data_IF_929784671586
#
_entry.id   IF_929784671586
#
_cell.length_a   1.000
_cell.length_b   1.000
_cell.length_c   1.000
_cell.angle_alpha   90.00
_cell.angle_beta   90.00
_cell.angle_gamma   90.00
#
_symmetry.space_group_name_H-M   'P 1'
#
loop_
_entity.id
_entity.type
_entity.pdbx_description
1 polymer ?
#
# COMPACT_ATOMS: atom_id res chain seq x y z
N UNK A 1 7.28 -24.46 -2.03
CA UNK A 1 6.62 -22.81 -1.42
C UNK A 1 7.85 -21.98 -2.66
N UNK A 2 6.56 -21.36 -3.38
CA UNK A 2 7.77 -20.19 -4.33
C UNK A 2 8.43 -19.49 -4.18
N UNK A 3 9.63 -19.37 -4.11
CA UNK A 3 10.95 -18.04 -4.63
C UNK A 3 9.87 -16.75 -4.48
N UNK A 4 10.48 -15.68 -4.47
CA UNK A 4 10.50 -14.53 -4.50
C UNK A 4 9.91 -14.14 -5.90
N UNK A 5 10.83 -14.79 -6.42
CA UNK A 5 11.15 -14.44 -8.35
C UNK A 5 10.01 -15.57 -9.18
N UNK A 6 9.73 -16.51 -8.49
CA UNK A 6 8.50 -17.44 -8.63
C UNK A 6 7.32 -16.46 -8.49
N UNK A 7 7.13 -16.17 -7.25
CA UNK A 7 5.83 -15.45 -6.69
C UNK A 7 5.50 -14.36 -7.60
N UNK A 8 6.38 -13.00 -7.85
CA UNK A 8 6.21 -12.40 -8.77
C UNK A 8 6.07 -12.22 -10.36
N UNK A 9 6.80 -13.68 -10.60
CA UNK A 9 6.27 -13.67 -12.02
C UNK A 9 4.67 -14.69 -12.17
N UNK A 10 4.07 -15.03 -11.29
CA UNK A 10 2.71 -15.68 -11.05
C UNK A 10 1.72 -14.86 -10.99
N UNK A 11 2.44 -13.92 -10.16
CA UNK A 11 1.45 -12.64 -9.71
C UNK A 11 0.99 -11.87 -11.21
N UNK A 12 2.35 -11.56 -11.77
CA UNK A 12 1.93 -10.95 -13.19
C UNK A 12 1.55 -11.77 -14.90
N UNK A 13 1.48 -12.95 -14.05
CA UNK A 13 0.78 -13.96 -14.98
C UNK A 13 -0.91 -13.98 -14.80
N UNK A 14 -0.98 -13.68 -13.30
CA UNK A 14 -2.41 -13.83 -12.79
C UNK A 14 -3.55 -13.10 -13.66
N UNK A 15 -4.44 -14.61 -14.19
CA UNK A 15 -5.65 -13.77 -14.78
C UNK A 15 -7.10 -14.32 -14.23
N UNK A 16 -7.42 -14.52 -13.05
CA UNK A 16 -8.10 -15.11 -12.62
C UNK A 16 -9.40 -14.17 -12.19
N UNK A 17 -9.37 -13.08 -12.58
CA UNK A 17 -10.49 -11.99 -12.27
C UNK A 17 -10.82 -11.40 -13.55
N UNK A 18 -10.18 -11.52 -14.86
CA UNK A 18 -10.65 -11.21 -16.25
C UNK A 18 -12.25 -11.36 -16.30
N UNK A 19 -12.72 -12.63 -16.18
CA UNK A 19 -14.29 -12.68 -16.16
C UNK A 19 -14.97 -11.91 -14.98
N UNK A 20 -14.82 -11.94 -13.90
CA UNK A 20 -15.18 -10.87 -12.95
C UNK A 20 -15.27 -9.12 -13.51
N UNK A 21 -13.56 -8.89 -13.78
CA UNK A 21 -13.79 -7.38 -14.85
C UNK A 21 -14.42 -7.02 -15.79
N UNK A 22 -14.63 -8.24 -16.74
CA UNK A 22 -15.29 -7.94 -18.04
C UNK A 22 -14.02 -7.22 -19.23
N UNK A 23 -12.54 -7.19 -18.61
CA UNK A 23 -11.12 -6.67 -19.59
C UNK A 23 -10.27 -7.01 -18.79
N UNK A 24 -9.20 -7.18 -19.26
CA UNK A 24 -7.81 -7.71 -18.99
C UNK A 24 -7.19 -7.35 -17.90
N UNK A 25 -7.25 -8.09 -16.88
CA UNK A 25 -6.12 -7.42 -15.65
C UNK A 25 -4.82 -7.37 -16.16
N UNK A 26 -4.34 -6.45 -15.13
CA UNK A 26 -2.92 -6.32 -15.51
C UNK A 26 -2.75 -5.97 -13.83
N UNK A 27 -1.86 -7.10 -13.36
CA UNK A 27 -1.50 -7.23 -12.28
C UNK A 27 0.14 -6.41 -11.86
N UNK A 28 -0.23 -5.42 -10.96
CA UNK A 28 1.17 -4.79 -10.98
C UNK A 28 1.95 -5.24 -9.81
N UNK A 29 3.14 -5.92 -10.02
CA UNK A 29 4.35 -6.00 -8.89
C UNK A 29 5.58 -4.83 -9.19
N UNK A 30 5.72 -4.07 -8.00
CA UNK A 30 6.72 -3.04 -7.59
C UNK A 30 7.61 -3.34 -6.25
N UNK A 31 8.56 -3.52 -6.89
CA UNK A 31 9.82 -3.68 -5.49
C UNK A 31 10.85 -5.26 -5.65
N UNK A 32 11.13 -5.23 -4.59
CA UNK A 32 12.64 -6.47 -4.54
C UNK A 32 12.34 -7.17 -3.24
N UNK A 33 12.54 -8.61 -2.93
CA UNK A 33 12.76 -9.13 -1.66
C UNK A 33 12.84 -8.33 -0.41
N UNK A 34 14.46 -8.07 -0.75
CA UNK A 34 14.73 -7.24 0.59
C UNK A 34 14.78 -5.74 0.80
N UNK A 35 13.56 -5.38 0.36
CA UNK A 35 12.79 -4.23 0.27
C UNK A 35 12.47 -3.57 1.61
N UNK A 36 13.02 -2.19 2.45
CA UNK A 36 12.91 -2.04 3.61
C UNK A 36 11.52 -1.68 3.99
N UNK A 37 10.79 -1.09 3.36
CA UNK A 37 9.46 -0.76 3.90
C UNK A 37 8.68 -1.83 2.81
N UNK A 38 7.25 -2.37 3.34
CA UNK A 38 6.22 -3.22 2.69
C UNK A 38 5.31 -2.34 2.63
N UNK A 39 4.51 -1.85 1.29
CA UNK A 39 3.76 -0.77 1.78
C UNK A 39 2.24 -1.15 0.97
N UNK A 40 1.27 -1.54 1.66
CA UNK A 40 0.27 -2.41 1.53
C UNK A 40 -1.28 -1.48 1.11
N UNK A 41 -1.83 -1.27 -0.52
CA UNK A 41 -3.11 -0.05 -0.27
C UNK A 41 -4.38 -1.18 -0.63
N UNK A 42 -4.99 -0.59 -1.97
CA UNK A 42 -6.24 -1.23 -1.89
C UNK A 42 -6.35 -2.23 -3.17
N UNK A 43 -6.16 -1.12 -3.93
CA UNK A 43 -5.69 -2.14 -5.64
C UNK A 43 -4.97 -0.83 -6.31
N UNK A 44 -4.61 -1.59 -7.54
CA UNK A 44 -4.07 -0.24 -8.75
C UNK A 44 -5.47 0.53 -9.38
N UNK A 45 -5.14 1.57 -9.72
CA UNK A 45 -6.25 2.44 -9.87
C UNK A 45 -6.15 2.32 -11.36
N UNK A 46 -6.84 3.30 -12.63
CA UNK A 46 -7.49 3.05 -13.73
C UNK A 46 -5.92 3.51 -14.36
N UNK A 47 -5.33 4.64 -14.02
CA UNK A 47 -3.99 5.08 -14.11
C UNK A 47 -2.85 4.14 -13.78
N UNK A 48 -2.66 3.61 -12.83
CA UNK A 48 -2.14 2.14 -12.46
C UNK A 48 -1.99 0.78 -13.43
N UNK A 49 -3.36 0.82 -13.54
CA UNK A 49 -3.56 0.03 -14.77
C UNK A 49 -2.89 -0.15 -16.04
N UNK A 50 -2.97 1.23 -16.35
CA UNK A 50 -2.28 2.15 -17.94
C UNK A 50 -0.73 2.21 -18.05
N UNK A 51 -0.06 2.43 -16.46
CA UNK A 51 1.22 2.51 -16.68
C UNK A 51 1.67 2.09 -16.07
N UNK A 52 1.11 0.72 -15.19
CA UNK A 52 2.02 0.05 -13.96
C UNK A 52 2.84 0.58 -13.30
N UNK A 53 2.59 1.54 -12.79
CA UNK A 53 3.39 2.90 -12.29
C UNK A 53 2.53 3.41 -10.80
N UNK A 54 2.54 2.63 -9.19
CA UNK A 54 1.88 2.68 -8.56
C UNK A 54 2.39 4.29 -7.85
N UNK A 55 1.38 4.87 -7.03
CA UNK A 55 1.21 6.45 -7.23
C UNK A 55 1.50 7.45 -7.65
N UNK A 56 1.96 7.65 -9.33
CA UNK A 56 1.94 8.61 -9.77
C UNK A 56 1.17 9.42 -10.47
N UNK A 57 0.26 10.06 -9.40
CA UNK A 57 -0.30 10.62 -9.43
C UNK A 57 -0.82 11.58 -8.25
N UNK A 58 -1.73 12.67 -8.27
CA UNK A 58 -1.59 13.69 -7.24
C UNK A 58 -1.50 13.17 -5.56
N UNK A 59 -2.58 12.13 -5.36
CA UNK A 59 -2.51 11.99 -4.27
C UNK A 59 -0.83 10.91 -3.99
N UNK A 60 -0.49 10.53 -4.32
CA UNK A 60 0.84 9.58 -4.45
C UNK A 60 1.83 11.04 -4.11
N UNK A 61 1.93 11.95 -5.54
CA UNK A 61 3.19 12.94 -5.04
C UNK A 61 3.34 13.84 -3.38
N UNK A 62 1.46 13.57 -2.92
CA UNK A 62 1.02 14.44 -1.95
C UNK A 62 1.71 13.55 -0.39
N UNK A 63 2.05 11.75 -0.86
CA UNK A 63 2.50 10.68 -0.21
C UNK A 63 3.72 10.99 -0.01
N UNK A 64 4.60 11.26 -1.50
CA UNK A 64 5.89 10.66 -1.16
C UNK A 64 6.31 12.47 -0.86
N UNK A 65 6.21 13.26 -1.50
CA UNK A 65 6.40 14.97 -1.28
C UNK A 65 6.47 15.93 0.10
N UNK A 66 4.91 15.38 0.29
CA UNK A 66 4.62 16.01 1.59
C UNK A 66 4.76 15.32 2.95
N UNK A 67 4.12 14.30 2.81
CA UNK A 67 4.17 13.59 3.58
C UNK A 67 5.23 12.63 4.19
N UNK A 68 6.14 11.62 3.24
CA UNK A 68 6.77 11.01 3.11
C UNK A 68 8.65 12.17 3.44
N UNK A 69 7.86 13.23 2.75
CA UNK A 69 9.56 14.13 2.51
C UNK A 69 10.11 13.58 1.73
N UNK A 70 10.26 12.14 1.01
CA UNK A 70 11.26 11.72 0.86
C UNK A 70 11.96 12.16 -0.95
N UNK A 71 12.75 11.60 -1.34
CA UNK A 71 12.77 11.84 -3.34
C UNK A 71 11.81 10.63 -4.07
N UNK A 72 11.67 11.27 -5.36
CA UNK A 72 11.00 9.89 -6.38
C UNK A 72 11.98 8.63 -6.01
N UNK A 73 13.06 9.05 -6.56
CA UNK A 73 13.77 8.06 -6.78
C UNK A 73 14.23 7.25 -5.06
N UNK A 74 13.84 7.35 -4.13
CA UNK A 74 13.90 6.89 -2.90
C UNK A 74 12.77 6.29 -2.63
N UNK A 75 11.63 6.65 -3.67
CA UNK A 75 10.23 5.54 -3.16
C UNK A 75 10.01 4.45 -4.32
N UNK A 76 10.70 4.70 -5.77
CA UNK A 76 10.81 3.94 -6.76
C UNK A 76 11.66 2.87 -6.63
N UNK A 77 12.74 3.23 -5.76
CA UNK A 77 13.78 2.43 -5.29
C UNK A 77 13.34 0.81 -4.70
N UNK A 78 13.29 0.07 -5.48
CA UNK A 78 12.86 -1.16 -4.93
C UNK A 78 13.40 -1.94 -4.03
N UNK A 79 14.60 -1.98 -3.38
CA UNK A 79 15.18 -1.91 -2.25
C UNK A 79 14.55 -1.43 -0.88
N UNK A 80 14.17 -0.14 -0.98
CA UNK A 80 13.36 0.86 0.01
C UNK A 80 11.94 0.53 -0.13
N UNK A 81 11.43 0.14 -1.15
CA UNK A 81 9.96 0.20 -0.88
C UNK A 81 9.59 -1.38 -1.53
N UNK A 82 8.61 -1.89 -1.23
CA UNK A 82 7.51 -3.32 -1.91
C UNK A 82 6.15 -2.44 -1.78
N UNK A 83 5.64 -2.22 -3.13
CA UNK A 83 4.59 -1.58 -3.04
C UNK A 83 3.28 -2.88 -3.53
N UNK A 84 2.58 -2.97 -2.57
CA UNK A 84 1.65 -4.01 -2.98
C UNK A 84 0.18 -3.50 -2.83
N UNK A 85 -0.89 -4.51 -2.39
CA UNK A 85 -2.49 -4.18 -2.41
C UNK A 85 -3.07 -5.42 -2.48
N UNK A 86 -4.00 -5.10 -1.09
CA UNK A 86 -4.91 -6.21 -0.93
C UNK A 86 -5.60 -6.71 -2.68
N UNK A 87 -6.02 -6.38 -3.52
CA UNK A 87 -6.07 -6.59 -4.80
C UNK A 87 -4.69 -6.41 -5.95
N UNK A 88 -4.26 -7.04 -6.94
CA UNK A 88 -3.14 -6.86 -7.68
C UNK A 88 -3.54 -5.76 -8.96
N UNK A 89 -5.31 -5.97 -9.21
CA UNK A 89 -5.41 -5.60 -10.43
C UNK A 89 -6.35 -4.10 -10.38
N UNK A 90 -6.50 -3.39 -11.01
CA UNK A 90 -7.57 -2.68 -11.59
C UNK A 90 -9.25 -3.35 -11.49
N UNK A 91 -9.72 -2.99 -10.12
CA UNK A 91 -11.33 -3.85 -10.62
C UNK A 91 -12.06 -3.33 -11.11
N UNK A 92 -12.34 -2.09 -12.05
CA UNK A 92 -12.94 -1.29 -12.25
C UNK A 92 -14.19 -0.23 -11.93
N UNK A 93 -14.57 0.32 -12.47
CA UNK A 93 -15.63 1.61 -11.55
C UNK A 93 -16.82 0.89 -11.14
N UNK A 94 -17.32 1.50 -10.08
CA UNK A 94 -18.60 1.45 -9.83
C UNK A 94 -19.38 2.50 -10.04
N UNK A 95 -21.20 1.89 -10.48
CA UNK A 95 -21.53 2.86 -10.79
C UNK A 95 -21.51 4.66 -10.31
N UNK A 96 -21.29 4.85 -9.34
CA UNK A 96 -20.86 5.89 -8.57
C UNK A 96 -19.49 6.69 -9.13
N UNK A 97 -18.75 5.92 -9.96
CA UNK A 97 -17.24 6.78 -10.24
C UNK A 97 -16.45 6.28 -9.68
N UNK A 98 -16.46 5.49 -8.36
CA UNK A 98 -15.23 4.85 -7.76
C UNK A 98 -14.76 3.58 -8.47
N UNK A 99 -13.80 3.65 -7.88
CA UNK A 99 -12.82 2.36 -8.02
C UNK A 99 -13.82 1.13 -7.24
N UNK A 100 -14.15 0.06 -7.76
CA UNK A 100 -14.50 -0.99 -6.96
C UNK A 100 -13.65 -1.81 -5.79
N UNK A 101 -13.95 -2.58 -4.95
CA UNK A 101 -13.34 -3.27 -3.96
C UNK A 101 -13.02 -4.16 -4.76
N UNK A 102 -11.63 -4.35 -4.47
CA UNK A 102 -10.84 -6.23 -5.35
C UNK A 102 -11.30 -7.38 -4.48
N UNK A 103 -11.37 -8.53 -5.36
CA UNK A 103 -11.72 -10.06 -4.57
C UNK A 103 -11.14 -10.09 -3.46
N UNK A 104 -11.34 -10.67 -2.17
CA UNK A 104 -10.67 -10.68 -0.88
C UNK A 104 -9.56 -12.34 -1.26
N UNK A 105 -10.21 -13.24 -2.46
CA UNK A 105 -9.57 -14.13 -2.91
C UNK A 105 -8.16 -14.05 -3.39
N UNK A 106 -7.79 -12.42 -3.97
CA UNK A 106 -6.56 -12.30 -4.46
C UNK A 106 -5.52 -11.67 -3.28
N UNK A 107 -6.02 -11.21 -2.25
CA UNK A 107 -5.22 -11.37 -0.76
C UNK A 107 -4.72 -12.71 -0.25
N UNK A 108 -5.79 -13.08 -0.33
CA UNK A 108 -5.47 -14.77 0.10
C UNK A 108 -4.48 -15.46 -0.11
N UNK A 109 -4.74 -15.01 -1.94
CA UNK A 109 -3.50 -16.02 -2.83
C UNK A 109 -2.47 -15.04 -2.92
N UNK A 110 -1.77 -13.98 -2.70
CA UNK A 110 -0.92 -13.12 -3.29
C UNK A 110 -0.47 -12.69 -2.26
N UNK A 111 -1.26 -11.86 -1.66
CA UNK A 111 -0.61 -10.78 -0.38
C UNK A 111 -0.35 -11.89 0.99
N UNK A 112 -0.85 -12.56 1.40
CA UNK A 112 -0.45 -13.07 2.32
C UNK A 112 1.33 -13.92 2.09
N UNK A 113 1.79 -14.31 0.37
CA UNK A 113 2.58 -14.84 0.61
C UNK A 113 3.79 -13.64 0.57
N UNK A 114 3.38 -12.83 0.04
CA UNK A 114 4.31 -11.28 -0.26
C UNK A 114 4.79 -11.02 1.18
N UNK A 115 3.68 -11.12 1.83
CA UNK A 115 4.01 -10.61 3.48
C UNK A 115 5.63 -11.30 4.10
N UNK A 116 5.07 -12.86 3.59
CA UNK A 116 6.56 -13.92 4.01
C UNK A 116 7.36 -13.64 3.40
N UNK A 117 7.86 -13.29 2.66
CA UNK A 117 8.72 -13.50 1.37
C UNK A 117 9.64 -12.05 1.67
N UNK A 118 8.73 -11.27 1.59
CA UNK A 118 9.34 -9.60 1.75
C UNK A 118 10.10 -9.55 3.07
N UNK A 119 11.34 -9.54 2.96
CA UNK A 119 12.35 -9.02 3.73
C UNK A 119 11.90 -7.63 5.18
N UNK A 120 10.89 -6.78 4.83
CA UNK A 120 10.63 -5.68 5.08
C UNK A 120 10.91 -5.35 6.73
N UNK A 121 11.37 -4.42 7.40
CA UNK A 121 11.49 -4.16 8.44
C UNK A 121 9.99 -3.48 9.00
N UNK A 122 9.09 -2.73 7.89
CA UNK A 122 8.42 -2.51 8.62
C UNK A 122 7.02 -2.56 7.59
N UNK A 123 5.60 -2.01 7.68
CA UNK A 123 4.63 -2.29 7.34
C UNK A 123 4.02 -1.01 6.71
N UNK A 124 3.09 -0.72 5.84
CA UNK A 124 2.68 0.97 5.89
C UNK A 124 2.01 0.36 4.86
N UNK A 125 0.59 0.39 5.60
CA UNK A 125 -1.11 0.52 5.08
C UNK A 125 -1.61 1.62 4.76
N UNK A 126 -1.90 1.91 3.60
CA UNK A 126 -2.58 3.11 3.20
C UNK A 126 -4.34 2.82 2.81
N UNK A 127 -5.14 3.23 3.44
CA UNK A 127 -6.41 4.04 3.58
C UNK A 127 -7.32 2.65 4.32
N UNK A 128 -8.28 2.64 4.35
CA UNK A 128 -9.56 2.00 5.27
C UNK A 128 -9.68 0.76 5.04
N UNK A 129 -9.29 0.51 3.67
CA UNK A 129 -9.68 -0.98 2.97
C UNK A 129 -8.29 -1.50 3.32
N UNK A 130 -6.93 -1.24 2.93
CA UNK A 130 -5.93 -1.89 3.88
C UNK A 130 -6.48 -2.35 5.36
N UNK A 131 -6.01 -1.27 6.23
CA UNK A 131 -6.81 -1.39 7.34
C UNK A 131 -7.79 -2.71 7.92
N UNK A 132 -9.12 -2.45 7.33
CA UNK A 132 -9.83 -3.25 7.49
C UNK A 132 -9.22 -4.43 7.14
N UNK A 133 -9.04 -5.15 6.40
CA UNK A 133 -8.29 -6.12 6.03
C UNK A 133 -7.47 -6.66 7.08
N UNK A 134 -6.62 -5.86 7.89
CA UNK A 134 -5.55 -6.62 8.21
C UNK A 134 -6.77 -6.50 10.10
N UNK A 135 -7.12 -5.30 10.24
CA UNK A 135 -7.51 -4.80 11.56
C UNK A 135 -9.45 -5.16 11.30
N UNK A 136 -9.94 -6.00 11.01
CA UNK A 136 -11.80 -5.89 10.44
C UNK A 136 -12.21 -4.82 11.74
N UNK A 137 -11.68 -5.29 13.14
CA UNK A 137 -12.63 -5.28 14.01
C UNK A 137 -12.49 -3.69 15.32
N UNK A 138 -11.35 -2.65 14.25
CA UNK A 138 -10.97 -1.52 14.83
C UNK A 138 -11.24 -0.14 14.29
N UNK A 139 -11.34 0.42 14.85
CA UNK A 139 -11.45 2.12 14.41
C UNK A 139 -10.30 2.24 14.06
N UNK A 140 -10.88 2.59 12.64
CA UNK A 140 -9.62 3.78 11.64
C UNK A 140 -9.32 4.71 11.75
N UNK A 141 -9.11 5.80 12.92
CA UNK A 141 -9.01 6.22 13.51
C UNK A 141 -7.77 6.26 14.25
N UNK A 142 -8.65 5.69 15.44
CA UNK A 142 -7.58 4.86 16.08
C UNK A 142 -6.16 4.08 15.56
N UNK A 143 -6.41 3.41 14.87
CA UNK A 143 -5.32 2.46 13.76
C UNK A 143 -4.45 3.53 13.35
N UNK A 144 -4.96 5.17 12.79
CA UNK A 144 -4.10 6.11 12.56
C UNK A 144 -3.04 6.54 13.07
N UNK A 145 -3.64 6.63 14.57
CA UNK A 145 -2.65 7.67 15.87
C UNK A 145 -1.70 6.19 16.27
N UNK A 146 -2.45 5.12 16.17
CA UNK A 146 -1.56 3.88 17.16
C UNK A 146 -0.57 3.28 16.20
N UNK A 147 0.49 3.17 16.54
CA UNK A 147 1.63 1.69 16.15
C UNK A 147 0.76 0.23 15.88
N UNK A 148 0.93 -0.55 15.35
CA UNK A 148 0.30 -1.84 14.88
C UNK A 148 1.44 -3.28 15.24
N UNK A 149 1.09 -4.04 14.75
CA UNK A 149 2.21 -4.55 14.48
C UNK A 149 1.23 -6.15 13.87
N UNK A 150 2.07 -6.04 12.32
CA UNK A 150 1.83 -7.51 12.07
C UNK A 150 2.69 -8.81 11.83
N UNK A 151 2.53 -9.73 12.12
CA UNK A 151 3.53 -10.59 12.05
C UNK A 151 5.06 -9.75 12.91
N UNK A 152 4.99 -10.16 14.34
CA UNK A 152 5.56 -8.77 14.85
C UNK A 152 6.73 -7.56 14.43
N UNK A 153 6.53 -7.20 12.67
CA UNK A 153 6.90 -6.16 12.23
C UNK A 153 6.06 -4.90 12.76
N UNK A 154 6.79 -3.47 12.64
CA UNK A 154 5.88 -2.49 13.01
C UNK A 154 4.79 -1.86 11.56
N UNK A 155 4.41 -2.12 12.10
CA UNK A 155 2.47 -1.60 11.29
C UNK A 155 2.35 -0.08 11.08
N UNK A 156 2.47 0.28 9.99
CA UNK A 156 1.99 2.23 10.39
C UNK A 156 1.07 1.96 9.52
N UNK A 157 -0.51 2.41 10.33
CA UNK A 157 -1.64 3.10 9.06
C UNK A 157 -2.01 4.23 8.93
N UNK A 158 -1.67 4.72 7.30
CA UNK A 158 -2.25 5.96 6.81
C UNK A 158 -3.82 6.03 6.58
N UNK A 159 -4.34 7.42 6.40
CA UNK A 159 -5.47 7.46 5.76
C UNK A 159 -5.04 7.48 4.13
N UNK A 160 -6.14 7.28 3.54
CA UNK A 160 -5.98 7.98 1.84
C UNK A 160 -5.48 9.35 1.63
N UNK A 161 -4.23 10.22 1.23
CA UNK A 161 -3.68 11.02 0.70
C UNK A 161 -5.15 11.82 -0.40
N UNK A 162 -6.22 11.84 -0.52
CA UNK A 162 -7.00 11.99 -0.95
C UNK A 162 -8.03 12.97 -0.82
N UNK A 163 -8.72 13.95 -1.94
CA UNK A 163 -9.09 15.00 -1.90
C UNK A 163 -10.22 14.38 -1.01
N UNK A 164 -11.28 13.50 -1.36
CA UNK A 164 -12.31 12.98 -0.38
C UNK A 164 -12.26 12.58 0.78
N UNK A 165 -10.87 13.02 1.37
CA UNK A 165 -10.81 12.75 2.98
C UNK A 165 -10.63 14.34 3.66
N UNK A 166 -11.08 15.00 2.69
CA UNK A 166 -10.99 16.41 3.18
C UNK A 166 -11.11 16.83 4.66
N UNK A 167 -12.73 16.57 5.04
CA UNK A 167 -13.38 16.57 6.14
C UNK A 167 -12.54 15.56 7.34
N UNK A 168 -11.96 14.45 7.19
CA UNK A 168 -11.50 13.30 8.09
C UNK A 168 -10.28 14.51 8.52
N UNK A 169 -9.66 14.76 7.66
CA UNK A 169 -8.60 15.97 8.12
C UNK A 169 -8.68 16.91 8.82
N UNK A 170 -9.56 17.58 8.34
CA UNK A 170 -10.45 18.91 9.58
C UNK A 170 -10.77 18.13 10.90
N UNK A 171 -11.34 17.49 10.95
CA UNK A 171 -12.01 16.63 12.24
C UNK A 171 -10.81 16.25 13.20
N UNK A 172 -9.18 15.90 12.69
CA UNK A 172 -8.29 15.28 13.14
C UNK A 172 -7.23 16.10 12.84
N UNK A 173 -7.14 17.28 13.15
CA UNK A 173 -5.83 17.92 12.41
C UNK A 173 -4.44 17.76 13.71
N UNK A 174 -4.30 16.57 14.47
CA UNK A 174 -3.62 16.39 15.28
C UNK A 174 -2.66 15.28 14.29
N UNK A 175 -2.98 14.88 13.21
CA UNK A 175 -2.96 14.03 12.05
C UNK A 175 -1.73 14.73 11.60
N UNK A 176 -1.56 15.58 10.54
CA UNK A 176 -0.70 16.57 10.33
C UNK A 176 0.29 17.36 11.45
N UNK A 177 -0.31 17.60 12.51
CA UNK A 177 0.84 18.11 13.28
C UNK A 177 1.03 18.00 14.12
N UNK A 178 1.12 16.61 14.61
CA UNK A 178 1.90 15.53 15.39
C UNK A 178 2.52 14.18 14.79
N UNK A 179 0.57 13.24 14.25
CA UNK A 179 1.08 12.12 14.21
C UNK A 179 2.30 12.11 12.68
N UNK A 180 1.91 12.77 11.66
CA UNK A 180 2.54 12.73 10.13
C UNK A 180 4.11 12.85 10.90
N UNK A 181 4.67 14.01 11.55
CA UNK A 181 5.74 13.95 11.95
C UNK A 181 6.48 12.91 12.27
N UNK A 182 6.03 12.28 13.27
CA UNK A 182 6.79 11.08 13.97
C UNK A 182 6.39 9.85 12.93
N UNK A 183 5.97 9.55 12.05
CA UNK A 183 5.60 8.44 11.04
C UNK A 183 6.58 8.50 9.75
N UNK A 184 7.30 10.21 9.72
CA UNK A 184 8.38 10.33 8.77
C UNK A 184 9.48 10.31 9.62
N UNK A 185 9.69 10.51 10.80
CA UNK A 185 11.05 9.71 11.41
C UNK A 185 10.84 8.39 11.24
N UNK A 186 10.03 7.60 11.52
CA UNK A 186 10.19 6.32 11.52
C UNK A 186 10.63 5.69 10.10
N UNK A 187 9.88 6.39 8.66
CA UNK A 187 9.80 6.15 7.62
C UNK A 187 11.81 6.41 7.42
N UNK A 188 12.31 8.33 7.70
CA UNK A 188 13.76 7.88 7.32
C UNK A 188 14.49 7.50 8.27
N UNK A 189 14.31 7.15 9.34
CA UNK A 189 14.86 5.94 10.10
C UNK A 189 15.42 4.63 9.55
N UNK A 190 14.21 4.21 8.82
CA UNK A 190 14.24 3.01 8.21
C UNK A 190 15.09 2.94 6.81
N UNK A 191 14.99 4.68 6.42
CA UNK A 191 15.29 4.51 4.93
C UNK A 191 16.92 4.45 4.82
N UNK A 192 17.76 5.55 6.19
CA UNK A 192 18.49 6.33 6.10
C UNK A 192 19.25 6.11 7.12
N UNK A 193 18.76 5.04 8.33
CA UNK A 193 19.58 5.02 9.25
C UNK A 193 19.96 3.34 9.18
N UNK A 194 21.56 2.91 9.41
CA UNK A 194 21.72 2.25 9.44
C UNK A 194 21.66 1.46 10.99
N UNK A 195 20.49 0.64 11.28
CA UNK A 195 20.02 0.29 12.05
C UNK A 195 21.22 -0.82 12.91
N UNK A 196 22.41 -0.56 12.89
CA UNK A 196 23.24 -1.15 13.79
C UNK A 196 22.89 -2.15 14.40
#
# INVERSE_FOLDING_TARGET
MSNFAELAKEIKSCRECRSLFGFEPNPVVSGNQDAKILQISQAPSQNVHNTSKCFNDASGRKLRGEWYQIPDEDFYNGNNFYISAVGHCYPGKSPNGEDRKPPKKCADKWLKQEIKLVNSKIIVLIGRYSANYFFPNKDFSELIFNNQKIDDKLTIVLPHPSPNNQKWFKDHPDFETKRLPEIRKIIHNVLYCLIL
#
